data_IF_072310700271
#
_entry.id   IF_072310700271
#
_cell.length_a   1.000
_cell.length_b   1.000
_cell.length_c   1.000
_cell.angle_alpha   90.00
_cell.angle_beta   90.00
_cell.angle_gamma   90.00
#
_symmetry.space_group_name_H-M   'P 1'
#
loop_
_entity.id
_entity.type
_entity.pdbx_description
1 polymer ?
#
# COMPACT_ATOMS: atom_id res chain seq x y z
N UNK A 1 -28.09 -25.22 -4.52
CA UNK A 1 -27.64 -25.58 -5.45
C UNK A 1 -26.83 -25.48 -6.81
N UNK A 2 -27.58 -24.83 -7.17
CA UNK A 2 -27.22 -23.96 -8.33
C UNK A 2 -26.23 -22.95 -8.70
N UNK A 3 -26.22 -22.20 -7.80
CA UNK A 3 -25.36 -21.15 -7.25
C UNK A 3 -23.87 -21.51 -6.87
N UNK A 4 -23.97 -22.81 -6.18
CA UNK A 4 -22.77 -23.40 -6.15
C UNK A 4 -22.72 -23.96 -7.04
N UNK A 5 -22.69 -24.69 -8.23
CA UNK A 5 -22.36 -25.59 -9.49
C UNK A 5 -21.71 -23.96 -10.17
N UNK A 6 -22.48 -22.99 -10.29
CA UNK A 6 -22.16 -21.46 -11.38
C UNK A 6 -20.93 -21.27 -10.43
N UNK A 7 -20.28 -21.63 -9.36
CA UNK A 7 -19.01 -21.06 -8.93
C UNK A 7 -17.97 -21.34 -8.56
N UNK A 8 -18.37 -23.49 -9.15
CA UNK A 8 -17.42 -24.16 -9.49
C UNK A 8 -17.46 -24.51 -10.62
N UNK A 9 -18.10 -23.75 -11.85
CA UNK A 9 -17.62 -23.59 -12.92
C UNK A 9 -17.11 -22.94 -13.51
N UNK A 10 -17.37 -21.28 -13.15
CA UNK A 10 -16.48 -20.05 -13.04
C UNK A 10 -15.18 -19.89 -12.65
N UNK A 11 -14.98 -21.05 -11.69
CA UNK A 11 -13.50 -21.37 -11.00
C UNK A 11 -12.46 -22.65 -11.71
N UNK A 12 -13.58 -23.20 -12.02
CA UNK A 12 -13.19 -24.29 -13.33
C UNK A 12 -12.66 -23.68 -14.65
N UNK A 13 -13.70 -23.08 -15.22
CA UNK A 13 -12.90 -21.68 -16.32
C UNK A 13 -11.90 -21.31 -15.83
N UNK A 14 -11.78 -20.44 -14.87
CA UNK A 14 -10.45 -19.71 -14.50
C UNK A 14 -9.30 -20.51 -14.43
N UNK A 15 -9.27 -21.75 -13.67
CA UNK A 15 -7.98 -22.75 -13.54
C UNK A 15 -7.55 -23.66 -14.90
N UNK A 16 -9.09 -23.64 -16.10
CA UNK A 16 -8.54 -24.30 -17.36
C UNK A 16 -8.16 -23.87 -18.26
N UNK A 17 -8.06 -22.19 -18.47
CA UNK A 17 -7.71 -21.22 -19.25
C UNK A 17 -6.02 -20.78 -18.86
N UNK A 18 -5.40 -21.67 -18.10
CA UNK A 18 -4.14 -21.31 -17.32
C UNK A 18 -3.04 -22.01 -18.09
N UNK A 19 -2.74 -22.79 -19.69
CA UNK A 19 -2.16 -23.32 -20.12
C UNK A 19 -1.61 -21.68 -20.86
N UNK A 20 -1.51 -20.49 -20.64
CA UNK A 20 -0.40 -19.66 -20.95
C UNK A 20 0.88 -20.25 -20.62
N UNK A 21 1.25 -20.43 -20.89
CA UNK A 21 3.25 -20.06 -20.82
C UNK A 21 3.33 -18.82 -19.93
N UNK A 22 2.84 -18.44 -18.53
CA UNK A 22 2.87 -17.05 -17.42
C UNK A 22 4.35 -17.14 -17.06
N UNK A 23 5.32 -16.40 -17.84
CA UNK A 23 6.05 -16.22 -16.81
C UNK A 23 6.21 -15.59 -15.67
N UNK A 24 6.29 -16.57 -14.58
CA UNK A 24 5.90 -15.36 -13.15
C UNK A 24 6.86 -14.16 -13.04
N UNK A 25 6.68 -13.19 -12.42
CA UNK A 25 7.64 -12.57 -12.15
C UNK A 25 7.01 -11.88 -10.49
N UNK A 26 7.91 -11.35 -9.69
CA UNK A 26 7.90 -10.88 -8.63
C UNK A 26 8.46 -9.37 -8.42
N UNK A 27 8.35 -8.35 -7.17
CA UNK A 27 8.91 -7.02 -6.87
C UNK A 27 9.28 -6.76 -5.86
N UNK A 28 9.78 -6.32 -5.36
CA UNK A 28 10.00 -6.06 -4.03
C UNK A 28 10.38 -4.56 -3.56
N UNK A 29 9.72 -3.46 -3.38
CA UNK A 29 10.20 -1.93 -3.07
C UNK A 29 10.28 -1.20 -1.73
N UNK A 30 11.00 -0.18 -1.78
CA UNK A 30 10.61 0.65 -0.70
C UNK A 30 9.91 1.62 -0.95
N UNK A 31 8.92 2.15 -0.27
CA UNK A 31 7.84 3.17 -0.96
C UNK A 31 7.95 4.71 0.14
N UNK A 32 7.39 5.49 -0.30
CA UNK A 32 7.39 6.94 -0.06
C UNK A 32 5.87 7.37 -0.46
N UNK A 33 5.40 7.58 0.33
CA UNK A 33 3.78 7.97 0.20
C UNK A 33 3.31 9.11 0.62
N UNK A 34 2.74 10.07 -0.36
CA UNK A 34 2.89 11.62 0.23
C UNK A 34 1.08 11.94 -0.19
N UNK A 35 0.78 12.00 0.92
CA UNK A 35 -1.14 12.36 1.20
C UNK A 35 -0.97 13.50 0.03
N UNK A 36 -2.61 13.73 -0.82
CA UNK A 36 -2.92 15.08 -1.48
C UNK A 36 -4.19 15.12 -0.84
N UNK A 37 -4.73 16.02 -1.45
CA UNK A 37 -6.24 16.89 -1.05
C UNK A 37 -6.18 17.11 0.74
N UNK A 38 -7.57 16.72 1.19
CA UNK A 38 -8.28 16.42 2.28
C UNK A 38 -6.91 15.84 3.08
N UNK A 39 -6.60 14.64 2.75
CA UNK A 39 -5.76 13.78 3.57
C UNK A 39 -4.58 14.57 4.19
N UNK A 40 -3.74 15.32 3.35
CA UNK A 40 -2.77 16.30 3.32
C UNK A 40 -3.21 17.10 4.23
N UNK A 41 -4.18 17.91 4.59
CA UNK A 41 -4.32 18.63 5.70
C UNK A 41 -4.35 18.22 6.94
N UNK A 42 -5.08 17.18 6.89
CA UNK A 42 -5.06 16.41 8.81
C UNK A 42 -3.62 15.60 8.67
N UNK A 43 -2.85 14.71 8.11
CA UNK A 43 -1.97 13.67 8.19
C UNK A 43 -0.37 14.56 7.92
N UNK A 44 -0.67 15.64 6.90
CA UNK A 44 0.98 16.43 7.20
C UNK A 44 2.35 16.03 6.38
N UNK A 45 2.63 15.23 6.99
CA UNK A 45 3.88 14.10 6.54
C UNK A 45 3.67 13.42 5.68
N UNK A 46 4.91 13.28 4.88
CA UNK A 46 4.79 11.62 3.88
C UNK A 46 5.20 10.28 4.69
N UNK A 47 4.67 9.23 4.23
CA UNK A 47 4.63 7.56 4.96
C UNK A 47 5.54 7.37 4.35
N UNK A 48 6.34 6.72 4.85
CA UNK A 48 7.57 5.48 4.35
C UNK A 48 7.02 4.14 4.62
N UNK A 49 7.18 2.86 3.52
CA UNK A 49 6.83 1.59 3.72
C UNK A 49 7.83 0.64 2.75
N UNK A 50 6.86 -0.09 2.15
CA UNK A 50 7.44 -1.21 1.52
C UNK A 50 5.82 -1.68 0.67
N UNK A 51 6.27 -2.48 -0.25
CA UNK A 51 5.34 -2.77 -1.19
C UNK A 51 5.95 -3.91 -1.99
N UNK A 52 5.24 -4.67 -2.33
CA UNK A 52 5.60 -6.06 -3.61
C UNK A 52 4.35 -5.92 -4.26
N UNK A 53 4.90 -7.17 -5.87
CA UNK A 53 3.99 -6.72 -6.36
C UNK A 53 3.89 -8.49 -7.05
N UNK A 54 2.84 -9.25 -7.46
CA UNK A 54 3.22 -10.89 -8.04
C UNK A 54 2.21 -10.51 -9.15
N UNK A 55 3.18 -10.98 -10.56
CA UNK A 55 2.59 -11.35 -11.69
C UNK A 55 2.20 -12.57 -11.88
N UNK A 56 1.10 -12.82 -12.26
CA UNK A 56 0.34 -14.20 -12.87
C UNK A 56 0.98 -14.23 -14.06
N UNK A 57 0.71 -12.88 -15.01
CA UNK A 57 1.11 -12.82 -16.47
C UNK A 57 2.14 -11.96 -16.54
N UNK A 58 3.43 -12.30 -16.89
CA UNK A 58 4.05 -11.24 -17.49
C UNK A 58 4.05 -10.94 -19.00
N UNK A 59 5.00 -9.57 -18.98
CA UNK A 59 4.57 -9.45 -20.71
C UNK A 59 5.61 -10.58 -21.71
N UNK A 60 5.10 -10.62 -22.61
CA UNK A 60 5.45 -11.79 -23.73
C UNK A 60 5.64 -10.60 -25.20
N UNK A 61 6.41 -11.61 -26.05
CA UNK A 61 6.38 -10.84 -27.58
C UNK A 61 4.96 -10.85 -27.80
N UNK A 62 3.95 -11.06 -27.71
CA UNK A 62 2.50 -11.53 -28.73
C UNK A 62 1.20 -10.86 -27.25
N UNK A 63 2.00 -10.43 -26.41
CA UNK A 63 1.56 -9.61 -25.35
C UNK A 63 1.66 -9.03 -24.32
N UNK A 64 1.96 -7.51 -24.17
CA UNK A 64 2.38 -6.43 -24.03
C UNK A 64 2.24 -6.38 -22.60
N UNK A 65 1.26 -6.51 -21.96
CA UNK A 65 0.56 -6.27 -20.72
C UNK A 65 1.09 -7.95 -19.75
N UNK A 66 0.84 -7.35 -18.06
CA UNK A 66 0.79 -8.19 -17.41
C UNK A 66 -0.31 -7.72 -16.03
N UNK A 67 -0.87 -9.30 -15.55
CA UNK A 67 -1.93 -9.22 -14.58
C UNK A 67 -0.81 -9.34 -13.31
N UNK A 68 -1.45 -9.28 -12.10
CA UNK A 68 -0.75 -9.77 -10.92
C UNK A 68 -1.72 -8.78 -9.56
N UNK A 69 -1.19 -8.77 -8.58
CA UNK A 69 -1.49 -8.33 -7.34
C UNK A 69 -0.36 -7.52 -6.89
N UNK A 70 -1.15 -6.39 -6.04
CA UNK A 70 0.30 -5.23 -5.58
C UNK A 70 -0.26 -5.28 -4.02
N UNK A 71 0.98 -5.36 -2.92
CA UNK A 71 0.77 -5.45 -1.73
C UNK A 71 1.61 -3.97 -1.42
N UNK A 72 1.01 -3.69 -0.31
CA UNK A 72 1.16 -2.28 0.12
C UNK A 72 1.27 -1.83 1.73
N UNK A 73 2.10 -2.06 2.22
CA UNK A 73 2.27 -1.29 3.51
C UNK A 73 2.90 -0.30 3.71
N UNK A 74 2.20 0.97 4.50
CA UNK A 74 2.87 2.70 4.61
C UNK A 74 2.39 3.17 6.07
N UNK A 75 3.33 3.56 6.37
CA UNK A 75 3.28 3.80 7.89
C UNK A 75 3.16 5.83 7.81
N UNK A 76 2.41 6.45 8.05
CA UNK A 76 2.46 7.83 8.18
C UNK A 76 2.49 8.28 9.91
N UNK A 77 3.04 9.40 9.89
CA UNK A 77 3.35 10.46 11.46
C UNK A 77 3.50 9.83 12.26
N UNK A 78 5.08 8.45 12.30
CA UNK A 78 5.53 8.17 13.43
C UNK A 78 5.81 9.41 14.26
N UNK A 79 5.30 9.77 15.61
CA UNK A 79 5.36 10.64 15.99
C UNK A 79 5.62 10.26 17.68
N UNK A 80 6.74 10.86 18.18
CA UNK A 80 7.36 10.38 19.26
C UNK A 80 7.08 11.74 20.12
N UNK A 81 6.64 11.61 21.04
CA UNK A 81 5.71 13.07 21.62
C UNK A 81 6.12 12.98 23.39
N UNK A 82 6.16 14.07 24.11
CA UNK A 82 6.27 14.09 25.57
C UNK A 82 4.82 15.16 25.38
N UNK A 83 3.84 15.04 26.29
CA UNK A 83 2.86 15.87 25.93
C UNK A 83 3.46 17.39 27.04
N UNK A 84 3.50 18.49 26.18
CA UNK A 84 3.92 19.67 26.76
C UNK A 84 2.84 19.99 27.70
N UNK A 85 1.62 19.48 28.44
CA UNK A 85 0.27 20.04 29.30
C UNK A 85 0.73 19.34 30.18
N UNK A 86 0.93 18.01 30.37
CA UNK A 86 1.48 17.22 31.29
C UNK A 86 2.74 16.57 32.05
N UNK A 87 3.64 17.80 31.41
CA UNK A 87 4.95 18.09 32.16
C UNK A 87 5.45 17.47 33.38
N UNK A 88 4.90 17.78 34.22
CA UNK A 88 4.57 16.96 35.63
C UNK A 88 4.35 15.35 35.80
N UNK A 89 3.46 14.99 34.51
CA UNK A 89 2.96 13.36 35.03
C UNK A 89 4.18 12.78 34.02
N UNK A 90 4.74 13.21 33.34
CA UNK A 90 6.13 12.24 32.47
C UNK A 90 5.18 11.32 31.40
N UNK A 91 3.92 11.87 30.46
CA UNK A 91 3.30 11.16 29.85
C UNK A 91 4.02 11.07 28.38
N UNK A 92 3.99 10.12 27.90
CA UNK A 92 5.30 9.77 26.52
C UNK A 92 3.75 8.86 25.50
N UNK A 93 3.68 9.18 24.60
CA UNK A 93 2.45 8.66 23.80
C UNK A 93 3.32 8.70 22.43
N UNK A 94 2.75 7.47 21.34
CA UNK A 94 3.39 6.82 20.68
C UNK A 94 1.97 6.47 19.41
N UNK A 95 2.17 7.67 18.29
CA UNK A 95 0.95 7.85 17.41
C UNK A 95 1.71 7.21 15.94
N UNK A 96 0.87 6.43 15.46
CA UNK A 96 1.14 5.83 14.11
C UNK A 96 -0.37 5.87 13.25
N UNK A 97 -0.36 6.52 11.78
CA UNK A 97 -1.23 5.77 10.98
C UNK A 97 -0.88 4.46 10.16
N UNK A 98 -1.06 3.79 9.64
CA UNK A 98 -1.14 2.53 8.88
C UNK A 98 -1.73 2.17 7.46
N UNK A 99 -1.41 2.38 7.03
CA UNK A 99 -2.39 1.59 5.56
C UNK A 99 -1.38 0.28 4.82
N UNK A 100 -2.24 -0.72 4.95
CA UNK A 100 -2.23 -2.24 4.43
C UNK A 100 -3.27 -2.36 2.69
N UNK A 101 -3.03 -2.02 1.97
CA UNK A 101 -3.42 -2.32 0.94
C UNK A 101 -3.30 -3.10 0.20
N UNK A 102 -4.37 -3.88 -0.76
CA UNK A 102 -4.38 -4.96 -1.37
C UNK A 102 -5.18 -4.62 -2.85
N UNK A 103 -4.33 -4.52 -3.92
CA UNK A 103 -4.64 -4.07 -5.41
C UNK A 103 -4.88 -5.05 -6.44
N UNK A 104 -5.59 -5.34 -7.23
CA UNK A 104 -4.83 -6.19 -8.16
C UNK A 104 -4.92 -5.35 -9.97
N UNK A 105 -3.31 -5.42 -10.39
CA UNK A 105 -2.69 -4.72 -10.89
C UNK A 105 -2.45 -5.27 -12.49
N UNK A 106 -3.01 -3.78 -13.20
CA UNK A 106 -2.47 -4.34 -15.02
C UNK A 106 -1.41 -3.39 -15.05
N UNK A 107 -0.72 -3.92 -15.92
CA UNK A 107 0.48 -3.42 -16.35
C UNK A 107 0.70 -3.50 -17.72
N UNK A 108 1.01 -2.15 -18.34
CA UNK A 108 1.48 -2.06 -20.10
C UNK A 108 3.19 -1.92 -20.04
N UNK A 109 3.87 -3.09 -20.59
CA UNK A 109 5.31 -2.80 -20.82
C UNK A 109 5.63 -3.20 -21.75
N UNK A 110 6.79 -2.70 -22.29
CA UNK A 110 7.65 -3.85 -23.78
C UNK A 110 8.23 -4.99 -23.12
N UNK A 111 7.87 -5.91 -23.79
CA UNK A 111 8.42 -7.06 -23.99
C UNK A 111 10.12 -7.07 -23.63
N UNK A 112 10.42 -6.62 -24.61
CA UNK A 112 11.64 -6.09 -24.64
C UNK A 112 13.05 -5.15 -24.24
N UNK A 113 13.93 -5.19 -24.09
CA UNK A 113 14.69 -3.80 -23.45
C UNK A 113 15.33 -3.40 -22.35
N UNK A 114 16.92 -2.97 -22.39
CA UNK A 114 17.02 -2.96 -20.94
C UNK A 114 16.51 -1.45 -20.47
N UNK A 115 15.94 -0.81 -21.13
CA UNK A 115 15.16 0.18 -20.66
C UNK A 115 13.69 -0.43 -20.57
N UNK A 116 12.47 -0.40 -20.01
CA UNK A 116 11.07 -0.60 -20.17
C UNK A 116 10.62 0.24 -19.47
N UNK A 117 9.64 1.44 -20.03
CA UNK A 117 9.15 2.50 -19.90
C UNK A 117 7.59 1.66 -19.18
N UNK A 118 6.79 1.85 -18.58
CA UNK A 118 5.36 1.02 -18.35
C UNK A 118 4.17 2.48 -17.96
N UNK A 119 3.17 1.21 -17.94
CA UNK A 119 2.04 2.13 -17.30
C UNK A 119 1.15 0.96 -16.66
N UNK A 120 0.53 1.85 -15.44
CA UNK A 120 -0.12 0.53 -14.74
C UNK A 120 -1.26 1.23 -14.20
N UNK A 121 -2.46 0.27 -14.09
CA UNK A 121 -3.55 0.69 -13.40
C UNK A 121 -3.86 -0.57 -12.20
N UNK A 122 -4.35 0.64 -11.25
CA UNK A 122 -4.59 -0.56 -9.70
C UNK A 122 -6.39 -0.14 -9.43
N UNK A 123 -6.77 -1.73 -9.13
CA UNK A 123 -8.08 -1.71 -8.45
C UNK A 123 -8.38 -2.83 -7.52
N UNK A 124 -8.67 -2.21 -6.07
CA UNK A 124 -8.28 -2.97 -4.94
C UNK A 124 -8.74 -1.87 -3.12
N UNK A 125 -8.59 -2.43 -2.63
CA UNK A 125 -8.56 -1.94 -1.21
C UNK A 125 -7.64 -1.42 -0.13
N UNK A 126 -7.71 -0.25 0.92
CA UNK A 126 -6.58 0.10 1.50
C UNK A 126 -7.81 -0.22 2.97
N UNK A 127 -7.27 -1.19 4.27
CA UNK A 127 -6.93 -1.50 5.40
C UNK A 127 -6.42 0.09 6.40
N UNK A 128 -7.12 0.64 6.58
CA UNK A 128 -6.49 2.26 7.32
C UNK A 128 -6.52 1.64 8.93
N UNK A 129 -5.56 1.57 9.86
CA UNK A 129 -5.30 1.30 11.41
C UNK A 129 -4.46 2.44 11.60
N UNK A 130 -5.37 2.88 13.19
CA UNK A 130 -4.46 4.21 13.67
C UNK A 130 -3.84 3.41 15.11
N UNK A 131 -3.55 3.70 15.53
CA UNK A 131 -2.84 2.91 16.89
C UNK A 131 -2.22 4.25 17.96
N UNK A 132 -2.54 3.99 18.81
CA UNK A 132 -2.04 5.24 20.26
C UNK A 132 -2.04 4.80 21.18
N UNK A 133 -0.48 4.49 21.58
CA UNK A 133 -0.11 3.96 23.17
C UNK A 133 0.08 5.13 24.08
N UNK A 134 -0.93 5.37 25.11
CA UNK A 134 -0.24 6.33 26.09
C UNK A 134 0.74 5.57 27.24
N UNK A 135 1.47 5.81 27.51
CA UNK A 135 2.67 5.32 28.87
C UNK A 135 2.33 6.49 30.09
N UNK A 136 1.47 6.04 30.72
CA UNK A 136 1.19 6.82 32.13
C UNK A 136 2.07 6.29 33.18
N UNK A 137 3.33 7.14 33.41
CA UNK A 137 4.67 6.64 34.09
C UNK A 137 3.66 5.39 35.14
N UNK A 138 5.29 4.58 35.49
CA UNK A 138 5.57 3.17 35.74
C UNK A 138 4.25 2.55 37.01
N UNK A 139 3.26 3.24 37.04
CA UNK A 139 2.62 2.93 38.13
C UNK A 139 0.92 2.21 37.51
N UNK A 140 0.89 2.42 36.27
CA UNK A 140 -0.50 2.72 35.47
C UNK A 140 0.05 1.41 34.09
N UNK A 141 -1.30 0.17 33.43
CA UNK A 141 -1.07 -0.37 32.40
C UNK A 141 -1.21 0.85 31.22
N UNK A 142 -0.41 0.81 29.62
CA UNK A 142 -0.66 1.81 29.42
C UNK A 142 -1.71 1.33 28.36
N UNK A 143 -2.65 2.86 27.97
CA UNK A 143 -3.91 2.63 27.46
C UNK A 143 -3.92 2.66 26.14
N UNK A 144 -4.31 1.76 25.60
CA UNK A 144 -4.47 1.90 24.11
C UNK A 144 -5.72 1.95 23.48
N UNK A 145 -5.87 2.57 22.41
CA UNK A 145 -6.57 3.29 21.40
C UNK A 145 -5.90 2.35 19.68
N UNK A 146 -7.39 1.76 19.44
CA UNK A 146 -7.21 1.36 17.86
C UNK A 146 -8.42 2.00 17.04
N UNK A 147 -8.31 2.44 15.93
CA UNK A 147 -9.48 3.08 15.16
C UNK A 147 -9.31 2.33 13.56
N UNK A 148 -9.69 1.72 13.20
CA UNK A 148 -9.47 1.05 11.69
C UNK A 148 -10.65 0.94 11.01
N UNK A 149 -10.13 1.33 9.70
CA UNK A 149 -12.03 1.46 9.03
C UNK A 149 -10.63 0.84 7.79
N UNK A 150 -12.05 0.99 6.51
CA UNK A 150 -11.78 0.04 4.86
C UNK A 150 -12.04 0.78 4.02
N UNK A 151 -11.60 1.12 2.98
CA UNK A 151 -11.49 1.87 1.65
C UNK A 151 -11.06 1.28 0.32
N UNK A 152 -12.39 1.64 -0.68
CA UNK A 152 -11.61 1.25 -1.63
C UNK A 152 -10.94 2.39 -2.47
N UNK A 153 -9.76 1.39 -2.52
CA UNK A 153 -9.02 2.30 -3.46
C UNK A 153 -8.60 2.03 -4.77
N UNK A 154 -8.33 2.97 -5.92
CA UNK A 154 -7.75 2.72 -7.11
C UNK A 154 -7.18 3.77 -7.69
N UNK A 155 -6.22 3.00 -8.76
CA UNK A 155 -5.25 4.01 -9.25
C UNK A 155 -4.79 3.96 -10.34
N UNK A 156 -3.87 4.81 -10.68
CA UNK A 156 -2.64 4.70 -12.13
C UNK A 156 -1.21 5.24 -11.83
N UNK A 157 -0.71 4.40 -12.82
CA UNK A 157 0.78 5.17 -12.06
C UNK A 157 1.98 4.53 -13.43
N UNK A 158 3.32 4.92 -13.43
CA UNK A 158 3.86 4.80 -14.74
C UNK A 158 5.51 4.66 -13.79
N UNK A 159 6.22 3.55 -14.34
CA UNK A 159 7.63 3.58 -13.85
C UNK A 159 8.44 3.03 -15.44
N UNK A 160 9.74 3.00 -14.68
CA UNK A 160 11.05 2.49 -15.59
C UNK A 160 11.54 1.81 -15.12
N UNK A 161 11.77 0.23 -15.78
CA UNK A 161 12.27 -0.65 -15.44
C UNK A 161 14.01 -0.50 -15.92
N UNK A 162 14.88 -0.79 -15.40
CA UNK A 162 16.05 -1.10 -16.29
C UNK A 162 17.20 -1.98 -16.00
N UNK A 163 17.57 -2.73 -16.79
CA UNK A 163 18.25 -4.07 -16.92
C UNK A 163 19.90 -4.22 -15.93
N UNK A 164 19.51 -4.55 -14.82
CA UNK A 164 20.92 -4.71 -13.78
C UNK A 164 21.49 -5.94 -14.24
N UNK A 165 20.63 -7.31 -14.11
CA UNK A 165 21.17 -8.51 -14.71
C UNK A 165 20.93 -9.57 -15.67
N UNK A 166 21.03 -10.23 -16.54
CA UNK A 166 20.56 -10.88 -17.32
C UNK A 166 20.08 -10.42 -18.73
N UNK A 167 19.62 -10.83 -19.87
CA UNK A 167 19.18 -10.66 -20.96
C UNK A 167 18.32 -9.73 -21.04
N UNK A 168 18.37 -8.49 -22.00
CA UNK A 168 17.25 -7.69 -22.82
C UNK A 168 16.36 -8.27 -23.19
N UNK A 169 16.70 -9.45 -23.91
CA UNK A 169 15.70 -10.12 -24.86
C UNK A 169 15.16 -11.57 -24.30
N UNK A 170 15.77 -11.91 -23.15
CA UNK A 170 15.12 -12.93 -22.83
C UNK A 170 14.59 -12.63 -21.24
N UNK A 171 13.23 -12.53 -21.11
CA UNK A 171 13.02 -12.50 -19.62
C UNK A 171 13.00 -12.86 -18.43
N UNK A 172 13.17 -14.91 -18.82
CA UNK A 172 13.81 -15.82 -17.47
C UNK A 172 15.29 -15.36 -17.03
N UNK A 173 15.25 -14.97 -15.71
CA UNK A 173 16.35 -14.89 -15.10
C UNK A 173 17.04 -13.49 -14.73
N UNK A 174 16.14 -12.13 -15.23
CA UNK A 174 16.53 -11.34 -15.33
C UNK A 174 16.07 -10.64 -14.32
N UNK A 175 16.90 -9.62 -13.92
CA UNK A 175 16.62 -8.82 -12.51
C UNK A 175 16.97 -7.38 -13.43
N UNK A 176 15.96 -6.65 -12.54
CA UNK A 176 15.58 -5.24 -12.97
C UNK A 176 15.37 -4.46 -11.67
N UNK A 177 16.09 -2.87 -11.90
CA UNK A 177 15.53 -2.17 -10.46
C UNK A 177 14.64 -1.47 -11.48
N UNK A 178 13.79 -1.27 -10.65
CA UNK A 178 12.35 -0.35 -10.75
C UNK A 178 12.05 0.77 -10.21
N UNK A 179 11.39 1.78 -10.90
CA UNK A 179 11.68 3.98 -10.56
C UNK A 179 10.13 3.03 -10.88
N UNK A 180 8.92 3.91 -10.17
CA UNK A 180 7.82 4.15 -10.25
C UNK A 180 6.84 5.10 -9.49
N UNK A 181 6.14 6.05 -10.32
CA UNK A 181 4.81 6.77 -9.38
C UNK A 181 3.62 6.34 -9.49
N UNK A 182 2.89 6.14 -8.42
CA UNK A 182 1.35 6.42 -8.73
C UNK A 182 0.49 6.93 -7.99
N UNK A 183 -0.61 7.90 -9.08
CA UNK A 183 -1.86 8.10 -7.58
C UNK A 183 -2.80 7.16 -7.65
N UNK A 184 -2.63 6.91 -6.76
CA UNK A 184 -4.12 6.11 -5.72
C UNK A 184 -5.17 7.42 -5.14
N UNK A 185 -6.68 7.03 -5.94
CA UNK A 185 -7.56 7.58 -4.92
C UNK A 185 -8.71 6.47 -4.26
N UNK A 186 -8.94 7.40 -3.28
CA UNK A 186 -9.63 6.44 -2.33
C UNK A 186 -10.96 6.73 -1.64
N UNK A 187 -11.80 5.82 -1.61
CA UNK A 187 -13.55 6.11 -0.94
C UNK A 187 -12.79 6.76 0.51
N UNK A 188 -13.66 7.47 0.99
CA UNK A 188 -14.29 8.04 2.31
C UNK A 188 -13.71 7.10 3.05
N UNK A 189 -12.79 7.62 4.09
CA UNK A 189 -12.46 6.28 5.21
C UNK A 189 -12.76 7.45 7.03
N UNK A 190 -12.55 6.96 7.69
CA UNK A 190 -12.17 7.16 9.36
C UNK A 190 -11.17 6.89 9.57
N UNK A 191 -10.53 8.08 10.12
CA UNK A 191 -9.21 7.85 10.92
C UNK A 191 -8.89 8.89 11.82
N UNK A 192 -8.21 8.61 13.11
CA UNK A 192 -7.74 9.57 14.09
C UNK A 192 -7.38 11.05 13.69
N UNK A 193 -7.87 11.73 14.36
CA UNK A 193 -7.54 13.35 14.30
C UNK A 193 -5.91 13.24 14.80
N UNK A 194 -4.31 13.73 14.81
CA UNK A 194 -3.60 13.86 15.18
C UNK A 194 -3.31 14.66 16.58
N UNK A 195 -4.49 15.39 16.40
CA UNK A 195 -4.30 16.83 17.35
C UNK A 195 -5.25 16.57 18.50
N UNK A 196 -6.45 16.18 18.36
CA UNK A 196 -7.35 15.62 19.42
C UNK A 196 -7.50 14.79 20.58
N UNK A 197 -6.71 13.66 20.29
CA UNK A 197 -6.25 12.58 21.52
C UNK A 197 -6.55 13.38 22.90
N UNK A 198 -7.15 13.62 23.90
CA UNK A 198 -6.86 14.14 25.27
C UNK A 198 -7.10 13.37 26.10
N UNK A 199 -6.17 13.11 27.27
CA UNK A 199 -6.55 12.15 28.41
C UNK A 199 -7.46 13.50 29.82
N UNK A 200 -8.54 13.13 29.92
CA UNK A 200 -9.27 13.69 30.96
C UNK A 200 -9.53 12.82 31.93
N UNK A 201 -9.20 12.97 32.94
CA UNK A 201 -8.87 12.09 34.49
C UNK A 201 -8.88 10.58 34.24
N UNK A 202 -9.67 10.27 33.46
CA UNK A 202 -9.85 8.31 33.61
C UNK A 202 -10.70 8.65 32.08
N UNK A 203 -11.26 9.13 31.32
CA UNK A 203 -11.38 9.53 29.97
C UNK A 203 -10.72 9.66 28.94
N UNK A 204 -10.99 8.94 28.14
CA UNK A 204 -10.15 9.28 26.81
C UNK A 204 -11.31 9.76 25.79
N UNK A 205 -11.05 11.17 25.93
CA UNK A 205 -11.87 12.07 24.04
C UNK A 205 -10.83 11.94 23.13
N UNK A 206 -11.33 11.88 21.93
CA UNK A 206 -10.55 12.01 20.98
C UNK A 206 -11.69 12.37 19.73
N UNK A 207 -11.37 12.72 19.10
CA UNK A 207 -12.18 13.04 17.22
C UNK A 207 -11.44 12.22 16.45
N UNK A 208 -12.44 11.77 15.20
CA UNK A 208 -12.36 11.28 14.07
C UNK A 208 -12.23 12.05 12.81
N UNK A 209 -11.79 11.96 12.03
CA UNK A 209 -12.12 12.63 10.65
C UNK A 209 -12.65 11.78 9.56
N UNK A 210 -13.63 11.88 8.76
CA UNK A 210 -14.10 11.07 7.62
C UNK A 210 -13.52 11.77 6.36
N UNK A 211 -12.45 11.78 5.73
CA UNK A 211 -11.91 12.00 4.35
C UNK A 211 -11.71 10.81 3.10
N UNK A 212 -11.41 11.62 2.29
CA UNK A 212 -10.84 10.84 1.40
C UNK A 212 -9.09 10.48 1.71
N UNK A 213 -8.28 9.28 1.60
CA UNK A 213 -7.38 9.16 1.53
C UNK A 213 -6.69 9.06 0.54
N UNK A 214 -6.38 10.25 -0.21
CA UNK A 214 -6.03 9.69 -1.73
C UNK A 214 -4.53 10.35 -1.43
N UNK A 215 -3.76 9.49 -2.33
CA UNK A 215 -1.79 9.64 -2.22
C UNK A 215 -1.32 9.65 -3.47
N UNK A 216 0.18 10.22 -3.80
CA UNK A 216 0.77 9.95 -4.83
C UNK A 216 2.16 8.80 -3.90
N UNK A 217 2.27 7.70 -4.34
CA UNK A 217 3.46 7.42 -4.24
C UNK A 217 4.57 7.15 -5.05
N UNK A 218 6.07 7.11 -4.45
CA UNK A 218 6.87 6.71 -5.44
C UNK A 218 7.78 5.82 -4.59
N UNK A 219 8.09 5.02 -5.55
CA UNK A 219 8.94 3.52 -5.45
C UNK A 219 9.94 3.18 -5.72
N UNK A 220 10.99 2.59 -5.51
CA UNK A 220 12.22 2.11 -6.23
C UNK A 220 12.30 0.65 -5.53
N UNK A 221 12.43 -0.17 -6.36
CA UNK A 221 12.73 -1.56 -6.10
C UNK A 221 12.96 -2.39 -7.13
N UNK A 222 13.63 -3.70 -6.43
CA UNK A 222 13.92 -4.54 -7.68
C UNK A 222 12.56 -5.32 -8.11
N UNK A 223 12.81 -5.53 -9.79
CA UNK A 223 11.69 -6.38 -10.18
C UNK A 223 12.36 -7.73 -11.12
N UNK A 224 11.91 -9.08 -10.37
CA UNK A 224 12.41 -10.33 -11.08
C UNK A 224 11.33 -10.78 -12.02
N UNK A 225 12.19 -11.24 -12.88
CA UNK A 225 11.55 -12.57 -13.75
C UNK A 225 11.85 -14.26 -13.46
N UNK A 226 11.19 -14.97 -13.71
CA UNK A 226 11.36 -16.23 -12.74
C UNK A 226 11.68 -17.20 -14.32
#
# INVERSE_FOLDING_TARGET
MKRQILYISLFLILTGAIKLQAQPSASLYFTTAFPVGEFRDYVGNAGFGASSELFFFSPSKKVPYGLGLSFSFVSYGMYFGVDQYTDELGLSYNKANNFASVHLLFQIVPHAGSIRPYVETLFGGSYIFSHTDFIVDYCCPPVTMWLDDWAWSYGAGFGLKFLSVGDAFLNHGSLYIDLKVRYLLSSSTEYLDRSSVVLYYDTLEYSSFESKTDMITASIGLYFYF
#
